data_IF_187363536216
#
_entry.id   IF_187363536216
#
_cell.length_a   1.000
_cell.length_b   1.000
_cell.length_c   1.000
_cell.angle_alpha   90.00
_cell.angle_beta   90.00
_cell.angle_gamma   90.00
#
_symmetry.space_group_name_H-M   'P 1'
#
loop_
_entity.id
_entity.type
_entity.pdbx_description
1 polymer ?
#
# COMPACT_ATOMS: atom_id res chain seq x y z
N UNK A 1 -13.94 -7.32 -3.17
CA UNK A 1 -12.82 -7.49 -3.92
C UNK A 1 -12.64 -9.03 -4.74
N UNK A 2 -13.04 -10.25 -3.43
CA UNK A 2 -12.75 -11.37 -3.90
C UNK A 2 -13.69 -11.66 -5.02
N UNK A 3 -14.76 -11.29 -5.21
CA UNK A 3 -15.81 -11.77 -6.59
C UNK A 3 -15.43 -10.63 -7.53
N UNK A 4 -14.75 -9.70 -7.14
CA UNK A 4 -14.73 -9.15 -8.56
C UNK A 4 -12.82 -9.54 -9.35
N UNK A 5 -12.60 -9.98 -8.76
CA UNK A 5 -11.19 -10.78 -9.05
C UNK A 5 -11.68 -11.93 -9.85
N UNK A 6 -12.63 -12.30 -9.86
CA UNK A 6 -13.74 -13.27 -10.89
C UNK A 6 -13.84 -12.59 -12.39
N UNK A 7 -13.89 -11.78 -12.57
CA UNK A 7 -14.63 -10.78 -13.90
C UNK A 7 -12.77 -10.31 -14.80
N UNK A 8 -11.51 -11.03 -14.20
CA UNK A 8 -10.60 -10.11 -15.12
C UNK A 8 -9.61 -11.72 -15.40
N UNK A 9 -8.98 -11.23 -16.00
CA UNK A 9 -8.38 -12.45 -16.97
C UNK A 9 -6.82 -12.46 -15.71
N UNK A 10 -6.32 -14.10 -15.59
CA UNK A 10 -5.24 -13.81 -15.02
C UNK A 10 -3.89 -13.08 -15.58
N UNK A 11 -3.87 -12.96 -16.51
CA UNK A 11 -2.75 -12.95 -18.35
C UNK A 11 -2.81 -11.30 -18.13
N UNK A 12 -1.99 -10.79 -17.75
CA UNK A 12 -1.07 -9.05 -18.37
C UNK A 12 -0.50 -9.43 -19.51
N UNK A 13 -1.22 -9.02 -20.66
CA UNK A 13 -0.87 -9.15 -21.75
C UNK A 13 0.26 -8.13 -22.50
N UNK A 14 0.32 -6.87 -22.05
CA UNK A 14 1.17 -6.26 -22.37
C UNK A 14 2.66 -6.19 -21.46
N UNK A 15 2.95 -6.87 -20.56
CA UNK A 15 3.95 -7.59 -19.65
C UNK A 15 4.11 -8.84 -20.18
N UNK A 16 3.74 -9.78 -21.36
CA UNK A 16 3.92 -11.15 -21.07
C UNK A 16 3.28 -12.31 -20.13
N UNK A 17 3.01 -11.90 -18.87
CA UNK A 17 3.05 -12.34 -17.75
C UNK A 17 1.80 -13.22 -17.36
N UNK A 18 1.80 -13.83 -17.02
CA UNK A 18 0.85 -14.97 -16.54
C UNK A 18 0.41 -15.32 -15.41
N UNK A 19 -0.63 -14.77 -14.09
CA UNK A 19 -0.63 -14.67 -12.81
C UNK A 19 -0.97 -16.44 -12.26
N UNK A 20 -1.49 -16.55 -13.29
CA UNK A 20 -2.05 -18.60 -12.93
C UNK A 20 -0.98 -19.70 -12.03
N UNK A 21 0.01 -19.29 -12.97
CA UNK A 21 1.44 -19.96 -12.24
C UNK A 21 1.84 -19.53 -10.82
N UNK A 22 1.39 -18.29 -10.28
CA UNK A 22 1.89 -18.15 -8.80
C UNK A 22 1.00 -19.52 -7.75
N UNK A 23 1.21 -19.77 -6.67
CA UNK A 23 0.76 -20.10 -5.91
C UNK A 23 0.23 -19.18 -5.17
N UNK A 24 -1.04 -18.87 -4.64
CA UNK A 24 -2.01 -17.88 -4.20
C UNK A 24 -2.65 -19.11 -3.06
N UNK A 25 -2.86 -18.00 -1.49
CA UNK A 25 -3.28 -18.42 -0.82
C UNK A 25 -4.55 -17.51 -0.34
N UNK A 26 -5.93 -17.55 0.12
CA UNK A 26 -6.35 -16.91 0.77
C UNK A 26 -6.31 -17.65 2.26
N UNK A 27 -6.19 -16.21 3.01
CA UNK A 27 -5.77 -16.60 4.78
C UNK A 27 -7.52 -16.34 5.24
N UNK A 28 -8.31 -15.91 4.36
CA UNK A 28 -10.05 -15.48 4.67
C UNK A 28 -9.75 -13.91 5.49
N UNK A 29 -11.03 -13.70 6.43
CA UNK A 29 -11.20 -12.66 6.98
C UNK A 29 -10.38 -12.05 8.66
N UNK A 30 -10.35 -11.36 9.03
CA UNK A 30 -9.92 -11.21 10.14
C UNK A 30 -10.84 -10.38 10.73
N UNK A 31 -11.84 -10.66 11.36
CA UNK A 31 -12.91 -10.08 12.06
C UNK A 31 -12.56 -9.06 13.54
N UNK A 32 -12.98 -7.54 13.01
CA UNK A 32 -13.07 -6.61 14.21
C UNK A 32 -11.50 -6.01 14.23
N UNK A 33 -10.39 -5.78 13.37
CA UNK A 33 -9.54 -5.38 13.31
C UNK A 33 -8.98 -4.61 14.21
N UNK A 34 -9.51 -3.77 15.01
CA UNK A 34 -9.10 -2.54 15.05
C UNK A 34 -8.89 -2.60 16.40
N UNK A 35 -7.97 -1.48 17.10
CA UNK A 35 -8.15 -1.33 18.59
C UNK A 35 -6.57 -2.54 18.80
N UNK A 36 -6.50 -2.58 20.42
CA UNK A 36 -4.93 -3.45 20.57
C UNK A 36 -5.33 -5.61 20.10
N UNK A 37 -6.70 -5.49 20.48
CA UNK A 37 -7.47 -6.65 20.61
C UNK A 37 -7.25 -7.30 18.71
N UNK A 38 -7.72 -6.03 18.29
CA UNK A 38 -8.02 -6.29 16.83
C UNK A 38 -6.80 -6.47 15.98
N UNK A 39 -5.49 -5.35 16.49
CA UNK A 39 -4.19 -5.60 15.98
C UNK A 39 -3.26 -7.22 16.33
N UNK A 40 -4.02 -7.58 17.56
CA UNK A 40 -3.47 -9.07 18.09
C UNK A 40 -4.26 -9.92 17.16
N UNK A 41 -5.10 -9.81 16.45
CA UNK A 41 -5.94 -10.74 15.88
C UNK A 41 -5.34 -10.56 14.19
N UNK A 42 -4.59 -9.89 14.07
CA UNK A 42 -4.19 -9.53 12.54
C UNK A 42 -2.48 -10.04 12.52
N UNK A 43 -2.07 -10.01 13.82
CA UNK A 43 -1.11 -10.96 13.73
C UNK A 43 -0.67 -12.13 14.30
N UNK A 44 -1.84 -12.50 14.66
CA UNK A 44 -2.04 -14.22 14.73
C UNK A 44 -2.20 -14.68 13.62
N UNK A 45 -3.29 -14.25 13.02
CA UNK A 45 -3.76 -14.68 11.46
C UNK A 45 -2.60 -14.57 10.50
N UNK A 46 -1.60 -13.69 10.65
CA UNK A 46 -0.39 -13.86 10.06
C UNK A 46 0.76 -14.79 9.99
N UNK A 47 1.12 -15.26 11.69
CA UNK A 47 1.94 -15.83 11.79
C UNK A 47 1.77 -17.52 10.93
N UNK A 48 3.32 -17.57 11.20
CA UNK A 48 3.96 -18.78 10.28
C UNK A 48 3.70 -18.36 8.43
N UNK A 49 2.67 -17.48 8.32
CA UNK A 49 2.43 -17.39 7.25
C UNK A 49 3.91 -16.38 6.53
N UNK A 50 4.06 -15.49 7.05
CA UNK A 50 5.11 -14.20 6.81
C UNK A 50 6.26 -14.54 5.95
N UNK A 51 6.98 -15.73 6.57
CA UNK A 51 8.15 -16.39 6.60
C UNK A 51 7.81 -17.74 5.28
N UNK A 52 6.79 -17.27 4.97
CA UNK A 52 6.79 -19.09 3.71
C UNK A 52 6.04 -17.90 2.33
N UNK A 53 5.64 -16.97 2.68
CA UNK A 53 5.42 -16.05 1.65
C UNK A 53 6.33 -15.27 1.28
N UNK A 54 6.31 -15.41 -0.81
CA UNK A 54 7.38 -14.16 -0.89
C UNK A 54 6.14 -12.73 -0.96
N UNK A 55 5.43 -12.73 -1.12
CA UNK A 55 4.37 -11.34 -0.96
C UNK A 55 3.13 -11.40 -0.55
N UNK A 56 2.50 -10.69 0.66
CA UNK A 56 1.49 -10.68 1.49
C UNK A 56 0.42 -9.58 0.50
N UNK A 57 -0.70 -9.62 0.60
CA UNK A 57 -1.48 -8.37 -0.01
C UNK A 57 -2.19 -8.29 1.11
N UNK A 58 -2.46 -7.54 1.77
CA UNK A 58 -3.95 -7.40 2.86
C UNK A 58 -4.82 -6.13 1.99
N UNK A 59 -6.20 -6.59 2.61
CA UNK A 59 -7.22 -5.57 2.11
C UNK A 59 -8.12 -5.31 2.91
N UNK A 60 -7.62 -3.66 2.75
CA UNK A 60 -8.47 -3.15 4.33
C UNK A 60 -9.33 -2.80 3.83
N UNK A 61 -10.77 -2.41 5.20
CA UNK A 61 -10.87 -1.53 5.06
C UNK A 61 -10.75 -0.02 4.70
N UNK A 62 -10.50 0.64 6.52
CA UNK A 62 -9.78 1.75 6.63
C UNK A 62 -8.22 1.77 6.52
N UNK A 63 -7.68 2.93 6.73
CA UNK A 63 -5.52 2.85 6.62
C UNK A 63 -5.21 2.45 8.02
N UNK A 64 -5.93 1.87 9.02
CA UNK A 64 -5.59 1.24 10.22
C UNK A 64 -4.90 0.15 9.89
N UNK A 65 -5.47 -0.26 9.14
CA UNK A 65 -4.77 -1.90 8.59
C UNK A 65 -3.44 -2.18 8.39
N UNK A 66 -2.46 -0.81 7.88
CA UNK A 66 -1.09 -0.81 7.70
C UNK A 66 -0.48 -0.52 8.60
N UNK A 67 -0.84 -0.77 10.05
CA UNK A 67 -0.06 0.08 11.22
C UNK A 67 0.38 -1.68 11.73
N UNK A 68 -1.33 -2.64 11.74
CA UNK A 68 -1.42 -3.79 12.09
C UNK A 68 -0.22 -4.65 11.21
N UNK A 69 -0.55 -5.06 9.82
CA UNK A 69 -0.03 -5.60 8.93
C UNK A 69 1.67 -5.43 8.83
N UNK A 70 1.92 -4.06 9.13
CA UNK A 70 3.42 -3.70 8.98
C UNK A 70 4.00 -4.36 10.03
N UNK A 71 3.40 -4.12 11.37
CA UNK A 71 4.14 -4.88 12.79
C UNK A 71 4.50 -5.46 13.06
N UNK A 72 2.89 -7.16 12.08
CA UNK A 72 3.54 -8.08 12.45
C UNK A 72 4.62 -8.34 11.40
N UNK A 73 4.51 -7.87 9.96
CA UNK A 73 5.83 -7.92 9.06
C UNK A 73 6.59 -7.89 9.56
N UNK A 74 6.98 -6.90 10.75
CA UNK A 74 8.71 -7.02 10.80
C UNK A 74 9.09 -7.74 12.06
N UNK A 75 8.30 -7.85 12.45
CA UNK A 75 8.31 -9.59 13.76
C UNK A 75 9.25 -8.63 15.13
N UNK A 76 8.94 -7.25 15.42
CA UNK A 76 9.48 -6.93 16.30
C UNK A 76 11.20 -6.02 15.60
N UNK A 77 11.31 -6.05 14.54
CA UNK A 77 12.18 -5.43 13.83
C UNK A 77 12.18 -4.41 13.05
N UNK A 78 11.03 -3.47 13.78
CA UNK A 78 10.41 -2.18 13.17
C UNK A 78 12.10 -1.26 12.46
N UNK A 79 12.93 -1.21 12.99
CA UNK A 79 14.36 -0.48 12.65
C UNK A 79 14.76 -0.91 11.37
N UNK A 80 14.64 -1.95 10.94
CA UNK A 80 15.48 -2.74 9.34
C UNK A 80 14.03 -2.38 8.61
N UNK A 81 13.04 -1.94 8.58
CA UNK A 81 11.67 -2.12 7.94
C UNK A 81 11.92 -1.00 7.07
N UNK A 82 11.03 -0.95 5.80
CA UNK A 82 10.75 0.38 5.16
C UNK A 82 9.10 0.60 5.05
N UNK A 83 8.88 1.71 4.92
CA UNK A 83 7.80 2.14 4.43
C UNK A 83 7.41 2.79 3.07
N UNK A 84 6.52 2.60 2.29
CA UNK A 84 6.47 3.62 1.47
C UNK A 84 4.79 3.77 0.88
N UNK A 85 4.00 4.60 1.02
CA UNK A 85 2.68 4.70 0.87
C UNK A 85 2.26 6.11 -0.21
N UNK A 86 1.67 5.39 -1.20
CA UNK A 86 0.43 6.17 -2.00
C UNK A 86 -0.96 6.57 -1.44
N UNK A 87 0.21 7.83 -1.21
CA UNK A 87 -1.88 8.30 -0.13
C UNK A 87 -1.84 9.80 -0.40
N UNK A 88 -2.79 10.76 -0.46
CA UNK A 88 -3.05 12.08 -0.36
C UNK A 88 -2.42 12.42 0.56
N UNK A 89 -2.43 12.26 1.96
CA UNK A 89 -2.18 12.13 3.45
C UNK A 89 -1.15 11.60 4.19
N UNK A 90 -0.54 12.64 5.04
CA UNK A 90 0.39 12.24 5.98
C UNK A 90 0.34 10.90 6.84
N UNK A 91 -0.40 10.54 6.77
CA UNK A 91 -1.27 9.84 8.60
C UNK A 91 -0.12 9.86 9.63
N UNK A 92 -0.41 11.26 9.94
CA UNK A 92 0.15 12.07 10.69
C UNK A 92 -0.24 12.40 12.05
N UNK A 93 -1.46 12.07 12.37
CA UNK A 93 -2.26 12.62 12.93
C UNK A 93 -2.14 11.93 14.43
N UNK A 94 -2.55 12.91 15.35
CA UNK A 94 -2.52 12.70 17.01
C UNK A 94 -3.40 11.31 17.31
N UNK A 95 -3.49 10.63 18.11
CA UNK A 95 -4.03 9.70 18.66
C UNK A 95 -4.21 8.17 17.62
N UNK A 96 -5.22 7.58 17.93
CA UNK A 96 -4.96 6.07 17.03
C UNK A 96 -6.32 6.22 16.53
N UNK A 97 -6.03 6.35 15.04
CA UNK A 97 -7.34 6.50 14.19
C UNK A 97 -6.80 5.97 12.36
N UNK A 98 -7.76 5.65 11.48
CA UNK A 98 -6.93 5.86 9.85
C UNK A 98 -6.17 6.81 9.37
N UNK A 99 -6.17 8.13 10.15
CA UNK A 99 -5.09 9.04 9.77
C UNK A 99 -4.00 8.94 10.95
N UNK A 100 -3.50 7.72 11.17
CA UNK A 100 -2.30 7.86 12.30
C UNK A 100 -1.47 6.63 11.96
N UNK A 101 -1.62 5.84 11.25
CA UNK A 101 -0.77 4.72 10.88
C UNK A 101 0.89 4.75 10.69
N UNK A 102 1.13 5.42 10.04
CA UNK A 102 2.44 6.14 9.60
C UNK A 102 3.25 6.52 11.11
N UNK A 103 2.80 7.41 11.77
CA UNK A 103 2.94 8.11 12.94
C UNK A 103 3.36 6.94 14.07
N UNK A 104 2.38 6.07 14.22
CA UNK A 104 2.19 5.00 14.85
C UNK A 104 3.20 4.12 14.70
N UNK A 105 3.53 3.83 13.78
CA UNK A 105 4.68 2.96 12.83
C UNK A 105 6.09 3.58 13.12
N UNK A 106 6.05 4.96 13.25
CA UNK A 106 7.76 6.01 12.82
C UNK A 106 7.67 5.41 15.29
N UNK A 107 6.23 5.81 15.86
CA UNK A 107 6.74 5.52 17.92
C UNK A 107 6.96 4.40 17.67
N UNK A 108 6.68 3.40 17.42
CA UNK A 108 6.32 2.17 17.21
C UNK A 108 8.52 1.28 16.61
N UNK A 109 9.03 2.34 16.19
CA UNK A 109 10.67 1.86 16.24
C UNK A 109 11.31 1.99 14.54
N UNK A 110 9.98 2.47 13.61
CA UNK A 110 10.74 2.32 12.19
C UNK A 110 11.22 3.78 12.16
N UNK A 111 12.13 3.89 11.17
CA UNK A 111 12.90 4.86 11.61
C UNK A 111 12.02 6.22 10.20
N UNK A 112 12.01 7.46 10.58
CA UNK A 112 11.43 8.17 9.43
C UNK A 112 12.06 8.34 8.16
N UNK A 113 13.33 8.23 8.02
CA UNK A 113 14.41 8.19 7.10
C UNK A 113 13.85 7.01 6.39
N UNK A 114 13.47 6.38 6.41
CA UNK A 114 12.93 4.60 5.64
C UNK A 114 11.56 4.70 5.51
N UNK A 115 11.28 5.86 5.62
CA UNK A 115 9.87 6.28 5.12
C UNK A 115 9.86 7.56 3.80
N UNK A 116 8.88 6.92 2.97
CA UNK A 116 8.83 7.60 2.05
C UNK A 116 7.27 7.73 1.71
N UNK A 117 6.41 9.27 1.31
CA UNK A 117 5.05 9.35 0.80
C UNK A 117 4.72 9.98 -0.31
N UNK A 118 4.42 9.30 -1.54
CA UNK A 118 4.01 9.60 -3.04
C UNK A 118 2.64 9.68 -2.77
N UNK A 119 2.20 10.87 -3.26
CA UNK A 119 0.90 11.47 -3.77
C UNK A 119 0.66 13.05 -2.67
N UNK A 120 1.03 12.80 -2.10
CA UNK A 120 0.62 14.14 -0.97
C UNK A 120 0.20 14.76 -1.64
N UNK A 121 -1.22 15.34 -1.41
CA UNK A 121 -1.99 16.46 -1.84
C UNK A 121 -2.06 17.69 -1.46
N UNK A 122 -2.58 19.13 -2.17
CA UNK A 122 -2.26 20.23 -1.96
C UNK A 122 -4.01 19.81 -0.84
N UNK A 123 -4.16 20.83 -0.15
CA UNK A 123 -5.25 21.12 0.95
C UNK A 123 -5.43 19.36 1.89
N UNK A 124 -4.78 19.04 1.17
CA UNK A 124 -5.61 17.28 2.22
C UNK A 124 -4.52 17.30 3.44
N UNK A 125 -3.57 18.13 3.89
CA UNK A 125 -2.77 17.84 4.66
C UNK A 125 -2.62 19.48 5.77
N UNK A 126 -2.34 19.27 7.35
CA UNK A 126 -2.42 20.63 7.72
C UNK A 126 -1.12 21.37 7.77
N UNK A 127 -0.24 22.50 7.63
CA UNK A 127 1.31 22.78 7.71
C UNK A 127 1.41 21.94 8.91
N UNK A 128 1.15 21.83 10.08
CA UNK A 128 2.06 21.58 11.05
C UNK A 128 2.04 19.61 10.75
N UNK A 129 1.44 18.84 10.55
CA UNK A 129 1.11 17.59 9.71
C UNK A 129 2.94 17.64 8.74
N UNK A 130 2.86 18.32 7.82
CA UNK A 130 3.76 18.60 6.51
C UNK A 130 5.42 18.67 7.42
N UNK A 131 5.19 19.76 8.19
CA UNK A 131 6.54 20.26 8.78
C UNK A 131 7.11 18.52 9.69
N UNK A 132 5.90 18.23 10.56
CA UNK A 132 6.24 16.56 11.17
C UNK A 132 6.98 15.61 10.15
N UNK A 133 5.89 15.37 8.98
CA UNK A 133 6.63 14.78 7.98
C UNK A 133 8.47 14.95 7.90
N UNK A 134 9.02 16.34 7.81
CA UNK A 134 10.32 16.87 7.32
C UNK A 134 10.70 16.37 8.81
N UNK A 135 10.44 16.90 9.93
CA UNK A 135 11.41 16.85 11.16
C UNK A 135 11.76 15.20 11.37
N UNK A 136 10.50 14.20 11.04
CA UNK A 136 10.96 13.00 10.93
C UNK A 136 11.77 12.44 10.29
N UNK A 137 11.88 13.10 9.18
CA UNK A 137 13.30 12.60 8.10
C UNK A 137 12.57 11.63 6.88
N UNK A 138 10.93 11.73 6.95
CA UNK A 138 10.15 11.19 5.59
C UNK A 138 10.35 11.91 4.69
N UNK A 139 10.45 10.99 3.65
CA UNK A 139 10.74 11.83 1.97
C UNK A 139 9.42 11.25 1.22
N UNK A 140 8.75 12.91 1.42
CA UNK A 140 7.61 13.02 0.30
C UNK A 140 8.05 13.63 -1.22
N UNK A 141 6.92 12.66 -1.64
CA UNK A 141 6.75 12.77 -3.47
C UNK A 141 5.56 13.49 -3.26
N UNK A 142 5.36 15.10 -3.72
CA UNK A 142 3.87 15.54 -3.76
C UNK A 142 3.24 15.28 -5.02
N UNK A 143 1.98 15.16 -4.92
CA UNK A 143 1.09 15.20 -6.17
C UNK A 143 1.11 15.94 -7.49
N UNK A 144 1.96 17.03 -6.89
CA UNK A 144 2.41 17.99 -8.13
C UNK A 144 3.53 17.74 -8.87
N UNK A 145 4.46 17.24 -8.08
CA UNK A 145 5.52 16.42 -8.91
C UNK A 145 5.49 14.48 -9.37
N UNK A 146 4.53 14.14 -9.43
CA UNK A 146 3.55 13.49 -10.12
C UNK A 146 3.10 13.31 -11.29
N UNK A 147 3.18 14.85 -11.84
CA UNK A 147 2.48 15.53 -13.32
C UNK A 147 3.70 15.05 -14.44
N UNK A 148 3.59 14.28 -15.43
CA UNK A 148 3.69 13.92 -16.05
C UNK A 148 5.95 13.12 -15.84
N UNK A 149 5.56 12.56 -14.55
CA UNK A 149 6.84 12.25 -13.82
C UNK A 149 7.00 10.56 -14.40
N UNK A 150 8.60 9.76 -14.56
CA UNK A 150 8.86 8.60 -15.16
C UNK A 150 8.48 8.29 -13.65
N UNK A 151 7.21 7.22 -13.60
CA UNK A 151 6.98 6.22 -12.23
C UNK A 151 7.82 5.23 -11.83
N UNK A 152 8.67 4.77 -13.34
CA UNK A 152 9.69 3.88 -12.56
C UNK A 152 10.82 4.48 -11.78
N UNK A 153 10.99 5.74 -11.92
CA UNK A 153 12.22 6.50 -11.48
C UNK A 153 11.84 6.86 -9.90
N UNK A 154 10.57 7.13 -10.17
CA UNK A 154 10.18 7.10 -8.58
C UNK A 154 10.30 5.99 -7.91
N UNK A 155 9.28 5.10 -8.37
CA UNK A 155 9.78 3.90 -7.48
C UNK A 155 11.34 2.95 -7.04
N UNK A 156 12.49 3.64 -8.04
CA UNK A 156 13.38 2.96 -7.70
C UNK A 156 13.96 3.64 -6.68
N UNK A 157 13.61 5.38 -6.73
CA UNK A 157 14.12 6.02 -5.91
C UNK A 157 13.28 5.58 -4.28
N UNK A 158 12.28 5.50 -4.31
CA UNK A 158 11.56 4.95 -3.27
C UNK A 158 12.07 3.75 -2.59
N UNK A 159 12.26 3.21 -3.53
CA UNK A 159 13.05 1.61 -3.10
C UNK A 159 14.14 2.10 -2.34
N UNK A 160 15.14 2.49 -2.55
CA UNK A 160 16.33 3.03 -2.51
C UNK A 160 16.29 3.68 -0.48
N UNK A 161 15.79 4.48 -0.76
CA UNK A 161 14.97 5.06 0.50
C UNK A 161 14.64 4.42 1.60
N UNK A 162 13.09 3.77 1.45
CA UNK A 162 12.79 2.68 2.48
C UNK A 162 13.60 1.60 2.29
N UNK A 163 14.23 0.74 1.79
CA UNK A 163 15.32 -0.27 1.85
C UNK A 163 16.73 -0.14 2.62
N UNK A 164 16.35 0.82 3.20
CA UNK A 164 18.54 1.72 3.69
C UNK A 164 18.58 0.76 4.69
N UNK A 165 17.61 0.78 5.43
CA UNK A 165 17.49 -0.20 6.75
C UNK A 165 18.07 -1.62 6.32
N UNK A 166 17.99 -2.55 5.20
CA UNK A 166 18.15 -4.02 4.97
C UNK A 166 16.84 -4.81 5.46
N UNK A 167 15.94 -4.61 6.07
CA UNK A 167 14.95 -5.36 6.49
C UNK A 167 13.93 -5.16 4.97
N UNK A 168 12.55 -6.31 5.07
CA UNK A 168 11.48 -5.66 4.22
C UNK A 168 10.42 -4.70 4.24
N UNK A 169 10.20 -4.55 2.76
CA UNK A 169 9.38 -3.04 2.74
C UNK A 169 8.50 -3.13 2.77
N UNK A 170 7.35 -2.53 3.31
CA UNK A 170 6.09 -2.53 3.07
C UNK A 170 5.20 -1.39 2.65
N UNK A 171 4.31 -1.59 1.86
CA UNK A 171 4.14 -0.54 0.91
C UNK A 171 2.36 -0.69 0.92
N UNK A 172 1.57 0.71 1.45
CA UNK A 172 0.37 1.07 1.37
C UNK A 172 -0.10 1.50 0.28
N UNK A 173 -0.93 1.31 -0.30
CA UNK A 173 -1.64 1.48 -1.70
C UNK A 173 -3.30 2.34 -0.86
N UNK A 174 -3.03 3.45 -0.38
CA UNK A 174 -4.24 4.33 -0.14
C UNK A 174 -4.71 4.82 -1.13
N UNK A 175 -6.10 4.34 -1.56
CA UNK A 175 -6.90 4.64 -2.99
C UNK A 175 -7.17 6.22 -3.32
N UNK A 176 -7.34 6.90 -1.76
CA UNK A 176 -7.63 7.92 -1.83
C UNK A 176 -6.37 9.19 -2.69
N UNK A 177 -5.30 8.10 -2.86
CA UNK A 177 -4.19 8.81 -4.04
C UNK A 177 -4.91 9.52 -5.09
N UNK A 178 -5.75 8.31 -5.67
CA UNK A 178 -6.86 8.61 -7.03
C UNK A 178 -7.44 9.71 -6.84
N UNK A 179 -7.97 10.03 -8.07
CA UNK A 179 -8.61 10.88 -8.65
C UNK A 179 -10.47 10.34 -7.94
N UNK A 180 -10.89 11.53 -7.35
CA UNK A 180 -12.43 11.10 -6.53
C UNK A 180 -13.15 10.34 -7.73
N UNK A 181 -13.22 10.62 -9.11
CA UNK A 181 -13.58 9.87 -10.32
C UNK A 181 -13.38 8.67 -10.33
N UNK A 182 -12.72 8.30 -9.90
CA UNK A 182 -11.99 6.77 -10.35
C UNK A 182 -12.29 5.71 -9.25
N UNK A 183 -12.58 6.41 -7.98
CA UNK A 183 -12.78 6.00 -6.06
C UNK A 183 -13.91 6.15 -5.83
N UNK A 184 -15.21 6.52 -6.37
CA UNK A 184 -16.21 6.68 -5.87
C UNK A 184 -16.81 6.55 -4.55
N UNK A 185 -16.26 4.92 -4.47
CA UNK A 185 -15.88 3.92 -2.84
C UNK A 185 -15.24 4.37 -2.13
N UNK A 186 -14.41 5.71 -2.32
CA UNK A 186 -13.01 6.25 -1.05
C UNK A 186 -14.01 7.34 -0.58
N UNK A 187 -14.19 7.36 0.71
CA UNK A 187 -14.49 8.28 1.27
C UNK A 187 -13.52 9.85 1.76
N UNK A 188 -12.50 9.81 1.83
CA UNK A 188 -11.63 10.59 1.24
C UNK A 188 -11.04 11.11 0.33
N UNK A 189 -11.36 10.42 -0.85
CA UNK A 189 -10.66 10.82 -1.57
C UNK A 189 -11.24 12.22 -2.33
N UNK A 190 -10.40 13.08 -2.78
CA UNK A 190 -10.24 14.50 -3.74
C UNK A 190 -10.48 14.28 -4.97
N UNK A 191 -10.91 15.71 -5.71
CA UNK A 191 -10.72 16.03 -7.14
C UNK A 191 -9.22 16.20 -7.29
N UNK A 192 -8.89 15.48 -8.61
CA UNK A 192 -7.13 15.83 -8.99
C UNK A 192 -6.22 15.12 -8.31
N UNK A 193 -6.48 13.66 -7.54
CA UNK A 193 -5.27 12.79 -7.25
C UNK A 193 -5.29 12.25 -9.04
N UNK A 194 -3.91 11.05 -8.80
CA UNK A 194 -3.60 10.08 -9.98
C UNK A 194 -4.89 9.16 -10.59
N UNK A 195 -4.24 8.93 -11.73
CA UNK A 195 -5.61 7.79 -12.56
C UNK A 195 -5.12 6.62 -11.67
N UNK A 196 -6.33 5.81 -11.83
CA UNK A 196 -6.29 4.27 -11.81
C UNK A 196 -4.97 3.88 -12.33
N UNK A 197 -5.03 3.90 -13.50
CA UNK A 197 -3.61 3.59 -14.59
C UNK A 197 -2.38 3.69 -14.06
N UNK A 198 -2.18 5.34 -13.27
CA UNK A 198 -0.82 5.54 -12.25
C UNK A 198 -0.88 4.40 -11.08
N UNK A 199 -1.94 4.49 -10.15
CA UNK A 199 -2.30 3.38 -9.26
C UNK A 199 -1.90 2.13 -9.61
N UNK A 200 -2.14 1.59 -10.61
CA UNK A 200 -1.52 0.14 -11.35
C UNK A 200 -0.62 -0.04 -11.58
N UNK A 201 0.21 0.89 -12.16
CA UNK A 201 1.98 0.87 -12.62
C UNK A 201 2.28 0.81 -11.27
N UNK A 202 2.38 1.78 -10.63
CA UNK A 202 3.02 1.49 -9.28
C UNK A 202 2.51 0.47 -8.20
N UNK A 203 1.58 -0.43 -8.44
CA UNK A 203 1.50 -1.92 -7.67
C UNK A 203 2.65 -2.73 -8.31
N UNK A 204 2.37 -2.60 -9.41
CA UNK A 204 3.08 -3.39 -10.09
C UNK A 204 4.77 -3.18 -10.22
N UNK A 205 5.55 -1.95 -10.60
CA UNK A 205 6.37 -1.52 -10.30
C UNK A 205 7.27 -1.88 -9.12
N UNK A 206 6.57 -1.99 -7.50
CA UNK A 206 6.72 -1.78 -6.29
C UNK A 206 6.91 -3.44 -6.07
N UNK A 207 5.54 -4.34 -6.32
CA UNK A 207 5.59 -5.57 -6.04
C UNK A 207 6.17 -6.22 -6.89
N UNK A 208 7.21 -5.94 -8.08
CA UNK A 208 8.37 -6.38 -8.96
C UNK A 208 9.69 -6.78 -7.87
N UNK A 209 9.81 -5.68 -6.86
CA UNK A 209 11.28 -5.80 -6.30
C UNK A 209 10.79 -6.59 -4.93
N UNK A 210 11.95 -7.31 -4.42
CA UNK A 210 11.88 -8.76 -3.94
C UNK A 210 12.17 -7.63 -2.35
N UNK A 211 12.67 -6.86 -2.34
CA UNK A 211 12.74 -6.45 -0.84
C UNK A 211 11.21 -5.57 -0.24
N UNK A 212 10.00 -5.79 -1.46
CA UNK A 212 8.17 -5.43 -1.06
C UNK A 212 8.59 -7.21 -0.73
N UNK A 213 7.59 -7.34 0.74
CA UNK A 213 7.43 -8.23 1.35
C UNK A 213 6.11 -8.16 1.75
N UNK A 214 5.23 -7.13 1.74
CA UNK A 214 3.64 -7.01 1.89
C UNK A 214 3.79 -5.89 1.06
N UNK A 215 1.93 -5.60 0.95
CA UNK A 215 0.96 -4.47 0.33
C UNK A 215 0.31 -4.31 1.04
N UNK A 216 -0.79 -3.67 1.32
CA UNK A 216 -2.03 -3.58 1.54
C UNK A 216 -2.87 -2.81 0.52
N UNK A 217 -4.24 -2.64 0.42
CA UNK A 217 -5.28 -1.66 -0.16
C UNK A 217 -6.37 -0.99 0.75
N UNK A 218 -6.06 0.05 0.76
CA UNK A 218 -6.73 0.85 1.75
C UNK A 218 -7.90 1.79 1.25
N UNK A 219 -8.39 2.19 2.15
CA UNK A 219 -9.94 3.27 1.94
C UNK A 219 -10.95 2.80 1.28
N UNK A 220 -11.60 1.54 1.65
CA UNK A 220 -12.13 1.36 0.09
C UNK A 220 -13.36 0.87 1.09
N UNK A 221 -14.67 1.79 0.65
CA UNK A 221 -16.00 1.76 1.57
C UNK A 221 -16.94 1.35 0.23
N UNK A 222 -16.94 -0.42 0.11
CA UNK A 222 -17.73 -0.77 -0.85
C UNK A 222 -19.35 -0.48 -0.67
N UNK A 223 -20.14 -0.25 -0.06
CA UNK A 223 -21.49 0.64 0.36
C UNK A 223 -21.89 1.37 -0.32
N UNK A 224 -21.09 2.47 -0.46
CA UNK A 224 -20.88 3.83 -1.23
C UNK A 224 -20.27 3.87 -2.17
N UNK A 225 -19.75 2.69 -3.13
CA UNK A 225 -19.04 2.70 -4.42
C UNK A 225 -20.19 2.42 -5.43
N UNK A 226 -19.67 3.00 -6.62
CA UNK A 226 -20.83 3.90 -7.67
C UNK A 226 -21.38 1.85 -8.52
N UNK A 227 -22.66 2.39 -8.68
CA UNK A 227 -23.19 1.37 -9.43
C UNK A 227 -22.71 -0.02 -9.94
N UNK A 228 -21.43 0.76 -10.95
CA UNK A 228 -20.37 -0.41 -11.58
C UNK A 228 -19.57 -0.70 -10.81
N UNK A 229 -18.87 -0.28 -9.55
CA UNK A 229 -18.70 -1.28 -8.58
C UNK A 229 -16.82 -0.65 -8.82
N UNK A 230 -16.32 0.36 -8.92
CA UNK A 230 -15.18 1.00 -9.40
C UNK A 230 -14.32 1.07 -9.07
N UNK A 231 -14.50 1.45 -7.30
CA UNK A 231 -13.33 1.08 -6.19
C UNK A 231 -12.58 -0.24 -6.52
N UNK A 232 -14.19 -0.90 -6.12
CA UNK A 232 -13.47 -2.49 -5.76
C UNK A 232 -13.16 -2.93 -6.64
N UNK A 233 -13.70 -2.82 -7.74
CA UNK A 233 -13.12 -3.52 -9.82
C UNK A 233 -11.41 -2.49 -9.41
N UNK A 234 -10.89 -1.56 -9.36
CA UNK A 234 -9.49 -1.32 -8.74
C UNK A 234 -8.69 -2.02 -7.99
N UNK A 235 -9.65 -1.88 -6.98
CA UNK A 235 -8.49 -2.69 -5.79
C UNK A 235 -8.51 -4.09 -6.08
N UNK A 236 -9.34 -4.34 -7.03
CA UNK A 236 -9.01 -6.33 -7.75
C UNK A 236 -7.68 -6.37 -8.30
N UNK A 237 -7.53 -5.42 -9.70
CA UNK A 237 -6.73 -5.00 -10.36
C UNK A 237 -5.63 -4.59 -9.44
N UNK A 238 -5.41 -3.93 -8.50
CA UNK A 238 -4.30 -3.70 -7.93
C UNK A 238 -3.88 -4.91 -7.14
N UNK A 239 -4.46 -5.88 -6.75
CA UNK A 239 -4.15 -7.38 -6.25
C UNK A 239 -3.65 -7.88 -7.61
N UNK A 240 -4.18 -8.32 -8.50
CA UNK A 240 -3.99 -8.44 -9.83
C UNK A 240 -2.27 -8.02 -10.43
N UNK A 241 -1.88 -6.55 -10.15
CA UNK A 241 -1.01 -5.79 -10.55
C UNK A 241 0.11 -6.41 -10.23
N UNK A 242 0.20 -6.80 -8.13
CA UNK A 242 0.60 -6.81 -7.36
C UNK A 242 1.40 -8.91 -7.88
N UNK A 243 0.70 -9.39 -7.88
CA UNK A 243 0.74 -10.79 -8.32
C UNK A 243 1.55 -10.66 -9.85
N UNK A 244 1.23 -9.52 -10.48
CA UNK A 244 2.16 -9.45 -12.15
C UNK A 244 3.38 -9.36 -11.78
N UNK A 245 3.75 -8.37 -11.13
CA UNK A 245 4.98 -7.86 -10.20
C UNK A 245 5.65 -9.04 -9.65
N UNK A 246 5.21 -9.70 -8.94
CA UNK A 246 5.83 -10.93 -8.05
C UNK A 246 6.26 -11.74 -9.41
N UNK A 247 5.01 -12.47 -10.17
CA UNK A 247 5.48 -13.24 -10.88
C UNK A 247 6.67 -12.70 -12.21
N UNK A 248 7.13 -10.94 -12.14
CA UNK A 248 8.59 -10.50 -13.10
C UNK A 248 9.31 -10.85 -12.08
N UNK A 249 9.27 -11.11 -10.82
CA UNK A 249 10.83 -11.61 -10.28
C UNK A 249 11.40 -12.67 -10.47
N UNK A 250 10.88 -13.90 -10.98
CA UNK A 250 11.41 -14.79 -11.66
C UNK A 250 11.98 -14.69 -12.94
N UNK A 251 11.53 -13.57 -14.07
CA UNK A 251 12.32 -13.66 -14.99
C UNK A 251 13.40 -12.86 -15.14
N UNK A 252 13.74 -11.54 -13.98
CA UNK A 252 14.62 -11.30 -13.46
C UNK A 252 16.23 -12.12 -13.37
N UNK A 253 15.69 -13.25 -12.84
CA UNK A 253 16.96 -14.13 -11.75
C UNK A 253 17.76 -15.02 -13.38
N UNK A 254 17.00 -15.13 -14.67
CA UNK A 254 17.60 -15.75 -16.02
C UNK A 254 18.35 -14.73 -16.49
#
# INVERSE_FOLDING_TARGET
VRDALARYSTFAGSRGVDVSSLHAVDLGDVRDPDGPAGELRVAAALTGFLDACELLVAIGGDNSVTFSVASALSAGRLGECGLITLDAHHDLRDGKNNGSPVRRLIEAGLPGEQVVQIGIADFSNSKDYSRRAHELGVTVVTRAELRGADLAAIVARALDVAGSGGGPVYVDLDVDVCDRAAVPGCPSAAPGGISADELRQFAYLLARDPRVRALDVTEIDASIDAPDGRTVRLAALLVLEAAAGLASRKDARL
#
